data_IF_583989339386
#
_entry.id   IF_583989339386
#
_cell.length_a   1.000
_cell.length_b   1.000
_cell.length_c   1.000
_cell.angle_alpha   90.00
_cell.angle_beta   90.00
_cell.angle_gamma   90.00
#
_symmetry.space_group_name_H-M   'P 1'
#
loop_
_entity.id
_entity.type
_entity.pdbx_description
1 polymer ?
#
# COMPACT_ATOMS: atom_id res chain seq x y z
N UNK A 1 -53.42 -18.28 -33.39
CA UNK A 1 -52.61 -17.92 -32.08
C UNK A 1 -52.41 -17.24 -31.19
N UNK A 2 -52.35 -17.19 -30.17
CA UNK A 2 -53.15 -17.29 -28.89
C UNK A 2 -51.44 -16.54 -28.14
N UNK A 3 -52.05 -14.93 -27.48
CA UNK A 3 -51.74 -14.42 -27.10
C UNK A 3 -51.59 -14.70 -25.48
N UNK A 4 -49.74 -14.63 -24.67
CA UNK A 4 -49.70 -14.86 -23.73
C UNK A 4 -48.22 -13.84 -23.32
N UNK A 5 -49.11 -12.45 -22.75
CA UNK A 5 -48.01 -11.86 -22.07
C UNK A 5 -47.78 -11.89 -20.58
N UNK A 6 -47.35 -12.12 -19.92
CA UNK A 6 -46.78 -11.89 -18.19
C UNK A 6 -45.29 -12.45 -18.25
N UNK A 7 -44.62 -11.17 -17.90
CA UNK A 7 -44.03 -10.89 -16.68
C UNK A 7 -43.59 -11.76 -15.34
N UNK A 8 -42.30 -11.99 -15.24
CA UNK A 8 -41.64 -12.11 -14.29
C UNK A 8 -40.33 -11.13 -13.77
N UNK A 9 -40.42 -9.95 -12.69
CA UNK A 9 -39.54 -9.80 -12.17
C UNK A 9 -38.71 -10.40 -11.23
N UNK A 10 -37.67 -10.54 -11.50
CA UNK A 10 -36.83 -11.11 -10.34
C UNK A 10 -35.63 -10.05 -10.43
N UNK A 11 -35.57 -9.29 -9.69
CA UNK A 11 -34.23 -8.34 -9.30
C UNK A 11 -34.29 -9.10 -8.50
N UNK A 12 -32.65 -9.48 -8.53
CA UNK A 12 -31.73 -10.20 -7.44
C UNK A 12 -30.79 -9.31 -7.10
N UNK A 13 -30.97 -8.17 -6.77
CA UNK A 13 -30.28 -7.31 -6.20
C UNK A 13 -29.33 -8.21 -4.88
N UNK A 14 -28.35 -9.21 -5.40
CA UNK A 14 -27.69 -9.95 -4.78
C UNK A 14 -25.94 -8.96 -5.00
N UNK A 15 -25.93 -7.61 -5.44
CA UNK A 15 -24.60 -7.11 -5.49
C UNK A 15 -24.54 -6.96 -3.73
N UNK A 16 -23.97 -7.77 -3.05
CA UNK A 16 -23.31 -7.78 -1.78
C UNK A 16 -21.85 -7.16 -2.57
N UNK A 17 -21.81 -5.96 -2.66
CA UNK A 17 -20.46 -5.44 -3.55
C UNK A 17 -19.50 -5.94 -2.02
N UNK A 18 -18.70 -7.24 -2.06
CA UNK A 18 -17.28 -7.04 -1.34
C UNK A 18 -16.65 -5.99 -1.71
N UNK A 19 -16.39 -5.61 -0.50
CA UNK A 19 -15.60 -4.15 0.12
C UNK A 19 -14.71 -4.57 -0.99
N UNK A 20 -14.10 -3.85 -1.88
CA UNK A 20 -13.25 -4.37 -3.43
C UNK A 20 -11.71 -3.67 -2.00
N UNK A 21 -11.47 -4.60 -1.95
CA UNK A 21 -10.05 -4.43 -1.20
C UNK A 21 -8.78 -4.16 -2.43
N UNK A 22 -8.54 -2.71 -2.37
CA UNK A 22 -7.40 -2.61 -3.43
C UNK A 22 -6.36 -3.47 -3.88
N UNK A 23 -6.57 -3.79 -4.33
CA UNK A 23 -5.82 -5.43 -4.41
C UNK A 23 -4.20 -4.73 -5.47
N UNK A 24 -3.19 -4.83 -4.73
CA UNK A 24 -1.85 -4.65 -5.87
C UNK A 24 -1.48 -5.71 -6.48
N UNK A 25 -1.56 -6.23 -7.68
CA UNK A 25 -1.10 -7.44 -8.16
C UNK A 25 0.07 -7.43 -7.98
N UNK A 26 0.57 -8.57 -7.89
CA UNK A 26 2.04 -9.41 -8.13
C UNK A 26 2.42 -8.83 -9.83
N UNK A 27 3.47 -8.33 -10.19
CA UNK A 27 4.17 -7.97 -10.97
C UNK A 27 5.39 -8.88 -11.45
N UNK A 28 5.03 -9.88 -12.52
CA UNK A 28 5.80 -10.82 -13.11
C UNK A 28 7.24 -10.35 -13.51
N UNK A 29 7.53 -8.73 -13.99
CA UNK A 29 8.54 -8.66 -14.36
C UNK A 29 10.02 -7.97 -12.83
N UNK A 30 8.77 -7.54 -11.81
CA UNK A 30 9.67 -7.39 -10.97
C UNK A 30 9.91 -8.76 -9.84
N UNK A 31 10.88 -8.19 -8.88
CA UNK A 31 11.63 -8.93 -7.74
C UNK A 31 10.75 -9.89 -7.30
N UNK A 32 11.26 -11.17 -6.33
CA UNK A 32 10.16 -11.93 -5.84
C UNK A 32 9.22 -11.33 -4.87
N UNK A 33 8.06 -11.80 -4.01
CA UNK A 33 7.22 -11.51 -3.60
C UNK A 33 7.97 -11.52 -2.26
N UNK A 34 8.03 -10.78 -1.45
CA UNK A 34 8.33 -10.75 0.02
C UNK A 34 7.30 -10.71 1.19
N UNK A 35 7.59 -10.98 2.53
CA UNK A 35 7.31 -10.76 3.69
C UNK A 35 7.70 -10.60 4.57
N UNK A 36 7.43 -9.48 5.00
CA UNK A 36 8.27 -9.07 6.42
C UNK A 36 7.32 -8.19 7.12
N UNK A 37 7.97 -8.04 8.53
CA UNK A 37 7.48 -7.15 9.40
C UNK A 37 7.96 -5.65 9.07
N UNK A 38 7.32 -4.97 9.12
CA UNK A 38 7.93 -3.41 9.22
C UNK A 38 6.95 -2.26 10.06
N UNK A 39 7.39 -0.86 9.50
CA UNK A 39 6.81 0.23 9.60
C UNK A 39 6.61 0.74 8.80
N UNK A 40 5.48 1.37 8.30
CA UNK A 40 4.85 2.76 7.44
C UNK A 40 5.07 3.63 8.22
N UNK A 41 5.63 4.74 7.69
CA UNK A 41 5.37 6.22 8.86
C UNK A 41 5.46 7.18 7.73
N UNK A 42 5.00 8.07 7.50
CA UNK A 42 5.14 9.55 6.88
C UNK A 42 5.14 10.37 8.03
N UNK A 43 6.16 11.27 8.11
CA UNK A 43 6.50 12.57 8.62
C UNK A 43 6.64 14.05 7.86
N UNK A 44 6.15 13.67 6.50
CA UNK A 44 6.47 14.66 5.72
C UNK A 44 5.71 16.25 6.44
N UNK A 45 5.02 16.46 7.46
CA UNK A 45 4.94 17.48 7.79
C UNK A 45 5.41 18.10 9.23
N UNK A 46 6.07 16.97 9.72
CA UNK A 46 7.28 17.42 10.82
C UNK A 46 8.37 18.01 10.82
N UNK A 47 9.02 16.63 10.15
CA UNK A 47 10.46 16.59 9.18
C UNK A 47 10.81 16.67 8.15
N UNK A 48 10.02 16.60 7.44
CA UNK A 48 9.82 16.76 5.91
C UNK A 48 9.92 15.35 5.07
N UNK A 49 10.10 14.53 5.73
CA UNK A 49 10.26 12.71 5.50
C UNK A 49 8.99 11.92 5.29
N UNK A 50 9.06 11.93 3.86
CA UNK A 50 7.43 11.01 3.44
C UNK A 50 7.77 9.99 3.83
N UNK A 51 6.40 9.82 3.04
CA UNK A 51 6.06 7.81 3.28
C UNK A 51 7.36 7.08 2.95
N UNK A 52 7.82 6.13 4.05
CA UNK A 52 8.87 4.74 4.28
C UNK A 52 8.42 4.23 4.66
N UNK A 53 8.61 2.64 4.20
CA UNK A 53 8.44 1.74 4.48
C UNK A 53 9.81 0.94 5.65
N UNK A 54 9.61 0.71 6.77
CA UNK A 54 10.83 0.43 7.36
C UNK A 54 11.08 -1.44 7.69
N UNK A 55 11.94 -1.60 7.29
CA UNK A 55 11.67 -3.42 7.68
C UNK A 55 13.20 -3.70 8.35
N UNK A 56 12.96 -4.16 9.67
CA UNK A 56 14.11 -4.56 10.70
C UNK A 56 14.47 -5.99 10.04
N UNK A 57 15.88 -5.99 9.22
CA UNK A 57 16.84 -7.18 9.55
C UNK A 57 17.67 -7.46 10.03
N UNK A 58 18.44 -6.72 10.99
CA UNK A 58 18.68 -7.57 12.55
C UNK A 58 18.50 -6.48 13.61
N UNK A 59 19.12 -7.05 14.71
CA UNK A 59 18.66 -6.18 15.75
C UNK A 59 19.43 -4.22 15.57
N UNK A 60 20.25 -4.22 14.84
CA UNK A 60 20.93 -3.05 14.88
C UNK A 60 20.81 -2.68 13.06
N UNK A 61 19.92 -3.30 12.12
CA UNK A 61 20.19 -2.87 10.89
C UNK A 61 18.65 -2.93 10.40
N UNK A 62 17.94 -2.09 10.08
CA UNK A 62 16.99 -1.45 9.38
C UNK A 62 17.21 -0.80 7.94
N UNK A 63 16.08 -1.63 6.84
CA UNK A 63 16.50 -1.00 5.26
C UNK A 63 15.40 0.05 5.42
N UNK A 64 15.35 0.67 4.49
CA UNK A 64 14.16 1.72 4.40
C UNK A 64 13.80 1.81 2.82
N UNK A 65 12.78 1.78 2.80
CA UNK A 65 12.51 1.58 1.30
C UNK A 65 11.12 2.66 0.81
N UNK A 66 11.13 3.01 -0.57
CA UNK A 66 10.53 4.01 -1.06
C UNK A 66 8.91 3.41 -1.33
N UNK A 67 7.71 3.41 -1.11
CA UNK A 67 7.27 3.07 -1.62
C UNK A 67 6.21 3.59 -3.40
N UNK A 68 6.39 2.83 -3.74
CA UNK A 68 5.68 2.84 -5.52
C UNK A 68 4.41 3.38 -5.17
N UNK A 69 4.17 4.59 -6.91
CA UNK A 69 3.10 5.47 -6.82
C UNK A 69 2.00 4.57 -6.81
N UNK A 70 2.01 3.10 -7.61
CA UNK A 70 0.86 2.42 -7.89
C UNK A 70 0.33 1.97 -6.47
N UNK A 71 1.57 1.75 -5.29
CA UNK A 71 0.63 1.13 -3.76
C UNK A 71 0.20 2.16 -3.13
N UNK A 72 0.44 3.33 -3.26
CA UNK A 72 -0.37 4.79 -2.83
C UNK A 72 -1.54 4.47 -2.24
N UNK A 73 -2.40 3.79 -3.07
CA UNK A 73 -3.89 3.86 -3.05
C UNK A 73 -4.10 2.43 -1.48
N UNK A 74 -3.29 1.54 -2.02
CA UNK A 74 -3.81 0.85 -0.97
C UNK A 74 -2.99 1.10 0.37
N UNK A 75 -1.76 1.98 0.79
CA UNK A 75 -1.32 1.97 1.91
C UNK A 75 -1.79 3.42 2.53
N UNK A 76 -2.83 4.34 1.71
CA UNK A 76 -2.99 5.74 2.17
C UNK A 76 -3.98 5.32 3.37
N UNK A 77 -5.18 4.24 3.25
CA UNK A 77 -6.42 3.49 3.62
C UNK A 77 -6.12 3.52 5.39
N UNK A 78 -4.73 2.59 5.20
CA UNK A 78 -4.37 2.64 6.59
C UNK A 78 -3.19 3.77 7.10
N UNK A 79 -3.03 4.69 6.52
CA UNK A 79 -1.97 5.97 7.69
C UNK A 79 -3.62 6.18 7.97
N UNK A 80 -3.44 6.69 9.74
CA UNK A 80 -3.84 7.42 10.21
C UNK A 80 -3.04 8.41 11.18
N UNK A 81 -2.87 9.90 10.75
CA UNK A 81 -2.62 11.09 11.44
C UNK A 81 -2.73 11.31 12.69
N UNK A 82 -1.70 11.55 13.68
CA UNK A 82 -1.90 11.99 14.67
C UNK A 82 -0.55 13.07 15.15
N UNK A 83 -0.94 13.88 15.42
CA UNK A 83 0.14 15.23 15.54
C UNK A 83 1.48 15.64 14.13
N UNK A 84 -0.04 15.41 13.52
CA UNK A 84 1.19 15.56 11.97
C UNK A 84 1.89 14.10 11.40
N UNK A 85 1.98 13.14 12.17
CA UNK A 85 2.78 11.90 11.91
C UNK A 85 1.33 10.46 11.97
N UNK A 86 1.89 10.08 10.71
CA UNK A 86 1.22 8.89 10.71
C UNK A 86 2.31 7.67 10.60
N UNK A 87 1.83 6.46 11.52
CA UNK A 87 2.82 5.55 11.93
C UNK A 87 2.06 4.29 11.72
N UNK A 88 2.26 3.24 11.03
CA UNK A 88 1.33 1.58 11.05
C UNK A 88 2.84 0.83 11.10
N UNK A 89 2.93 -0.15 12.29
CA UNK A 89 3.16 -1.15 12.79
C UNK A 89 2.28 -1.87 11.72
N UNK A 90 2.81 -3.12 10.75
CA UNK A 90 2.05 -3.96 10.09
C UNK A 90 3.53 -5.02 9.46
N UNK A 91 2.97 -6.45 8.71
CA UNK A 91 3.56 -7.62 8.45
C UNK A 91 2.93 -7.21 6.79
N UNK A 92 3.54 -6.83 5.82
CA UNK A 92 3.70 -6.31 4.47
C UNK A 92 4.41 -7.56 3.46
N UNK A 93 3.39 -7.57 2.39
CA UNK A 93 3.53 -8.49 1.06
C UNK A 93 3.98 -7.62 0.06
N UNK A 94 5.26 -7.46 -0.54
CA UNK A 94 5.83 -6.28 -0.95
C UNK A 94 7.04 -7.24 -2.17
N UNK A 95 7.14 -6.54 -3.30
CA UNK A 95 7.82 -6.57 -3.98
C UNK A 95 9.37 -5.33 -4.65
N UNK A 96 10.62 -5.84 -4.14
CA UNK A 96 11.32 -4.90 -5.28
C UNK A 96 11.17 -4.60 -6.60
N UNK A 97 11.36 -3.30 -6.97
CA UNK A 97 10.97 -2.75 -8.38
C UNK A 97 12.81 -2.96 -8.76
N UNK A 98 13.39 -2.80 -7.90
CA UNK A 98 15.20 -2.48 -8.78
C UNK A 98 15.45 -1.05 -9.14
N UNK A 99 14.16 -0.34 -9.04
CA UNK A 99 14.14 1.58 -9.25
C UNK A 99 14.51 1.74 -7.90
N UNK A 100 15.01 3.25 -7.86
CA UNK A 100 15.27 4.11 -6.77
C UNK A 100 13.71 5.08 -7.05
N UNK A 101 13.28 5.55 -5.76
CA UNK A 101 12.82 6.56 -6.17
C UNK A 101 12.95 7.73 -4.85
N UNK A 102 12.99 8.79 -5.41
CA UNK A 102 13.46 10.04 -4.46
C UNK A 102 12.34 10.31 -3.66
N UNK A 103 12.17 10.82 -1.59
CA UNK A 103 11.69 10.64 -1.51
C UNK A 103 12.20 12.18 -0.55
N UNK A 104 11.46 12.85 -0.49
CA UNK A 104 11.32 14.40 0.40
C UNK A 104 12.11 13.58 1.93
N UNK A 105 13.11 14.44 2.20
CA UNK A 105 13.22 13.71 4.26
C UNK A 105 14.45 15.11 4.29
N UNK A 106 13.99 15.73 5.73
CA UNK A 106 14.10 16.85 5.97
C UNK A 106 13.51 18.19 5.08
N UNK A 107 13.92 19.34 5.40
CA UNK A 107 13.29 20.51 4.82
C UNK A 107 14.48 20.81 3.73
N UNK A 108 15.18 20.24 3.38
CA UNK A 108 15.80 20.30 2.37
C UNK A 108 16.56 19.64 1.50
N UNK A 109 15.82 18.46 1.15
CA UNK A 109 16.08 17.69 -0.16
C UNK A 109 15.14 16.86 -0.30
N UNK A 110 15.31 16.06 -1.41
CA UNK A 110 14.58 14.67 -1.94
C UNK A 110 16.16 13.59 -1.46
N UNK A 111 15.85 12.43 -1.28
CA UNK A 111 16.73 11.37 -0.90
C UNK A 111 16.50 9.95 -1.62
N UNK A 112 17.59 9.59 -2.46
CA UNK A 112 16.71 7.80 -3.52
C UNK A 112 16.84 7.17 -2.52
N UNK A 113 15.53 6.77 -2.62
CA UNK A 113 15.50 5.26 -1.84
C UNK A 113 15.35 3.62 -2.72
N UNK A 114 15.45 2.55 -2.27
CA UNK A 114 15.20 1.51 -3.03
C UNK A 114 13.73 1.44 -3.20
N UNK A 115 12.94 1.19 -4.01
CA UNK A 115 11.61 1.45 -4.53
C UNK A 115 10.89 0.07 -3.95
N UNK A 116 9.74 -0.41 -3.40
CA UNK A 116 8.81 -1.37 -3.60
C UNK A 116 7.52 -1.20 -3.94
N UNK A 117 7.05 -2.42 -4.59
CA UNK A 117 5.65 -2.58 -5.07
C UNK A 117 4.77 -3.09 -3.74
N UNK A 118 4.17 -2.45 -3.02
CA UNK A 118 3.36 -3.11 -1.96
C UNK A 118 1.88 -3.77 -2.29
N UNK A 119 1.72 -5.58 -1.61
CA UNK A 119 0.95 -5.89 -2.58
C UNK A 119 -0.03 -6.19 -1.58
N UNK A 120 0.12 -5.54 -0.39
CA UNK A 120 -1.00 -6.34 1.16
C UNK A 120 -0.04 -5.90 2.17
N UNK A 121 -1.12 -5.32 3.25
CA UNK A 121 -0.64 -4.82 4.14
C UNK A 121 -1.76 -5.50 5.15
N UNK A 122 -1.23 -6.07 6.56
CA UNK A 122 -1.54 -6.49 7.80
C UNK A 122 -1.10 -5.89 9.02
N UNK A 123 -2.12 -4.70 9.52
CA UNK A 123 -1.80 -4.05 10.83
C UNK A 123 -1.93 -5.01 11.80
N UNK A 124 -1.01 -4.81 12.60
CA UNK A 124 -0.65 -5.34 13.71
C UNK A 124 -1.42 -4.66 14.90
#
# INVERSE_FOLDING_TARGET
MKKALVFFLLIGLGACSESSQLAVQPDPLLGPVQEADGTLSDQAAVDGCGLLLSIKRNASTTDQYAVSDSSLALVKQYLVYSYAVAKLDATVRFQPTGRKKEVLCGFAGFKPFDEVLILSIKPR
#
